data_IF_209861275860
#
_entry.id   IF_209861275860
#
_cell.length_a   1.000
_cell.length_b   1.000
_cell.length_c   1.000
_cell.angle_alpha   90.00
_cell.angle_beta   90.00
_cell.angle_gamma   90.00
#
_symmetry.space_group_name_H-M   'P 1'
#
loop_
_entity.id
_entity.type
_entity.pdbx_description
1 polymer ?
#
# COMPACT_ATOMS: atom_id res chain seq x y z
N UNK A 1 -14.74 20.99 -8.90
CA UNK A 1 -13.88 20.46 -7.97
C UNK A 1 -14.49 19.46 -7.32
N UNK A 2 -14.11 18.29 -7.16
CA UNK A 2 -14.07 16.91 -6.19
C UNK A 2 -14.54 17.71 -4.79
N UNK A 3 -15.60 17.18 -4.56
CA UNK A 3 -16.20 17.38 -3.49
C UNK A 3 -16.63 15.92 -2.49
N UNK A 4 -15.47 16.23 -1.51
CA UNK A 4 -15.51 15.07 -0.22
C UNK A 4 -16.95 14.59 0.41
N UNK A 5 -17.19 13.49 0.36
CA UNK A 5 -18.81 13.32 1.18
C UNK A 5 -17.94 13.16 2.89
N UNK A 6 -16.93 13.54 3.30
CA UNK A 6 -15.66 14.07 4.58
C UNK A 6 -16.40 15.04 4.84
N UNK A 7 -17.07 15.28 6.22
CA UNK A 7 -17.15 16.45 6.46
C UNK A 7 -15.68 17.28 7.15
N UNK A 8 -16.01 18.47 7.37
CA UNK A 8 -15.15 19.31 7.82
C UNK A 8 -14.43 19.03 8.80
N UNK A 9 -15.35 18.36 10.31
CA UNK A 9 -14.78 18.22 11.60
C UNK A 9 -13.49 16.99 11.72
N UNK A 10 -13.57 16.69 10.58
CA UNK A 10 -12.60 15.00 10.55
C UNK A 10 -11.88 15.91 10.10
N UNK A 11 -11.72 16.76 8.68
CA UNK A 11 -10.14 16.38 7.84
C UNK A 11 -9.60 18.08 8.67
N UNK A 12 -10.46 19.07 9.50
CA UNK A 12 -9.53 20.03 10.11
C UNK A 12 -8.29 19.50 11.03
N UNK A 13 -7.78 18.42 10.84
CA UNK A 13 -7.02 17.82 12.07
C UNK A 13 -5.89 17.60 11.06
N UNK A 14 -4.80 17.96 11.40
CA UNK A 14 -3.24 17.91 11.01
C UNK A 14 -3.32 16.28 10.46
N UNK A 15 -3.35 15.47 11.57
CA UNK A 15 -3.55 13.75 11.28
C UNK A 15 -4.32 13.27 10.11
N UNK A 16 -5.58 14.25 9.58
CA UNK A 16 -6.02 13.44 8.84
C UNK A 16 -5.54 13.54 7.45
N UNK A 17 -4.47 14.74 7.16
CA UNK A 17 -3.38 15.13 5.96
C UNK A 17 -2.51 13.76 5.79
N UNK A 18 -1.68 13.30 7.30
CA UNK A 18 -0.96 12.53 7.63
C UNK A 18 -1.99 11.05 6.93
N UNK A 19 -2.72 10.91 8.03
CA UNK A 19 -3.53 9.56 6.86
C UNK A 19 -3.50 9.45 5.80
N UNK A 20 -3.94 10.94 5.33
CA UNK A 20 -4.15 10.47 3.66
C UNK A 20 -2.98 10.28 3.13
N UNK A 21 -2.00 11.01 2.97
CA UNK A 21 -0.17 10.28 2.77
C UNK A 21 -0.36 8.70 2.95
N UNK A 22 -0.52 8.58 4.36
CA UNK A 22 -0.22 7.12 4.24
C UNK A 22 -1.21 6.01 3.98
N UNK A 23 -2.58 6.34 3.68
CA UNK A 23 -3.33 5.44 3.04
C UNK A 23 -2.99 5.35 1.20
N UNK A 24 -2.31 6.31 0.77
CA UNK A 24 -1.87 6.61 -0.86
C UNK A 24 -1.00 5.54 -0.53
N UNK A 25 0.32 5.42 0.03
CA UNK A 25 1.32 4.62 -0.06
C UNK A 25 1.45 3.12 -0.02
N UNK A 26 -0.17 2.61 1.11
CA UNK A 26 -0.27 1.67 0.80
C UNK A 26 -1.29 0.94 -0.16
N UNK A 27 -2.05 1.79 -0.65
CA UNK A 27 -3.41 1.43 -1.42
C UNK A 27 -1.70 1.25 -2.80
N UNK A 28 -0.83 1.83 -3.15
CA UNK A 28 0.14 1.56 -4.04
C UNK A 28 0.51 -0.10 -3.84
N UNK A 29 0.83 -0.41 -2.92
CA UNK A 29 1.25 -1.56 -2.42
C UNK A 29 0.92 -2.91 -2.77
N UNK A 30 -0.81 -2.21 -2.21
CA UNK A 30 -1.74 -3.05 -2.56
C UNK A 30 -2.30 -3.52 -4.05
N UNK A 31 -1.90 -2.22 -4.70
CA UNK A 31 -2.76 -2.35 -6.10
C UNK A 31 -1.47 -2.69 -6.82
N UNK A 32 -0.29 -2.59 -6.06
CA UNK A 32 1.01 -3.80 -7.82
C UNK A 32 0.98 -5.12 -6.65
N UNK A 33 0.37 -5.23 -5.23
CA UNK A 33 0.35 -6.92 -5.10
C UNK A 33 -0.79 -7.53 -5.90
N UNK A 34 -1.67 -7.08 -6.27
CA UNK A 34 -2.44 -7.35 -7.09
C UNK A 34 -2.21 -7.31 -8.56
N UNK A 35 -1.94 -6.42 -8.93
CA UNK A 35 -1.47 -6.67 -10.26
C UNK A 35 -0.58 -7.40 -10.70
N UNK A 36 0.69 -7.19 -10.49
CA UNK A 36 2.47 -7.50 -10.89
C UNK A 36 2.66 -9.08 -9.18
N UNK A 37 2.42 -8.89 -8.53
CA UNK A 37 2.78 -9.35 -6.86
C UNK A 37 1.66 -10.90 -7.23
N UNK A 38 0.88 -10.64 -8.37
CA UNK A 38 0.13 -12.28 -8.28
C UNK A 38 -1.23 -12.58 -7.21
N UNK A 39 -1.02 -11.52 -6.47
CA UNK A 39 -2.66 -11.20 -5.22
C UNK A 39 -4.06 -10.87 -5.76
N UNK A 40 -3.84 -10.82 -7.32
CA UNK A 40 -4.92 -10.70 -7.97
C UNK A 40 -6.20 -12.15 -7.46
N UNK A 41 -5.69 -12.78 -7.67
CA UNK A 41 -6.43 -14.31 -7.27
C UNK A 41 -5.37 -15.30 -6.59
N UNK A 42 -6.25 -15.66 -5.27
CA UNK A 42 -5.44 -16.27 -4.34
C UNK A 42 -5.36 -18.25 -5.15
N UNK A 43 -4.15 -18.55 -6.17
CA UNK A 43 -3.71 -20.25 -6.49
C UNK A 43 -3.58 -21.13 -5.08
N UNK A 44 -3.44 -20.96 -3.90
CA UNK A 44 -2.91 -21.46 -2.73
C UNK A 44 -3.58 -22.19 -1.97
N UNK A 45 -3.79 -23.24 -1.14
CA UNK A 45 -4.81 -23.44 -0.35
C UNK A 45 -4.23 -23.44 1.57
N UNK A 46 -4.84 -23.03 2.01
CA UNK A 46 -4.12 -22.98 3.64
C UNK A 46 -3.89 -21.53 3.98
N UNK A 47 -3.82 -20.80 5.40
CA UNK A 47 -3.13 -19.74 5.45
C UNK A 47 -1.87 -20.04 5.24
N UNK A 48 -1.26 -20.93 5.58
CA UNK A 48 0.79 -20.84 5.54
C UNK A 48 1.39 -20.59 4.13
N UNK A 49 0.57 -21.00 3.30
CA UNK A 49 1.14 -20.66 1.58
C UNK A 49 0.52 -19.72 1.42
N UNK A 50 -0.92 -19.21 1.86
CA UNK A 50 -1.00 -17.73 1.33
C UNK A 50 -0.27 -16.27 1.97
N UNK A 51 0.01 -17.02 3.40
CA UNK A 51 0.66 -16.34 4.27
C UNK A 51 2.27 -16.11 3.31
N UNK A 52 2.77 -16.73 2.96
CA UNK A 52 4.15 -17.05 2.38
C UNK A 52 4.36 -16.06 1.23
N UNK A 53 3.16 -16.53 -0.01
CA UNK A 53 3.09 -15.68 -0.84
C UNK A 53 2.98 -13.87 -0.81
N UNK A 54 1.79 -13.60 0.35
CA UNK A 54 1.59 -12.31 0.81
C UNK A 54 3.02 -11.51 1.36
N UNK A 55 3.98 -12.50 2.20
CA UNK A 55 5.40 -12.14 2.57
C UNK A 55 5.94 -11.60 1.57
N UNK A 56 6.23 -12.49 0.62
CA UNK A 56 7.49 -12.60 -0.71
C UNK A 56 6.79 -11.35 -1.72
N UNK A 57 5.16 -11.24 -1.84
CA UNK A 57 5.02 -9.92 -2.37
C UNK A 57 5.05 -8.40 -1.79
N UNK A 58 4.95 -8.64 -0.61
CA UNK A 58 5.33 -6.98 0.22
C UNK A 58 6.91 -7.12 0.27
N UNK A 59 7.95 -8.10 0.15
CA UNK A 59 9.18 -8.33 0.41
C UNK A 59 9.68 -7.75 -0.75
N UNK A 60 9.14 -7.97 -2.01
CA UNK A 60 9.71 -7.40 -3.62
C UNK A 60 9.06 -6.52 -3.46
N UNK A 61 8.38 -5.59 -3.09
CA UNK A 61 7.65 -4.48 -2.90
C UNK A 61 8.50 -3.43 -2.23
N UNK A 62 8.87 -4.16 -1.62
CA UNK A 62 9.84 -2.82 -0.65
C UNK A 62 11.40 -2.75 -1.32
N UNK A 63 12.13 -3.98 -1.74
CA UNK A 63 12.72 -3.60 -2.95
C UNK A 63 12.93 -2.84 -3.82
N UNK A 64 11.50 -2.75 -4.50
CA UNK A 64 11.12 -2.15 -6.16
C UNK A 64 11.57 -0.75 -5.37
N UNK A 65 11.11 -0.58 -3.83
CA UNK A 65 10.88 1.04 -3.28
C UNK A 65 12.44 1.56 -2.80
N UNK A 66 12.94 0.45 -2.08
CA UNK A 66 14.21 0.77 -1.51
C UNK A 66 15.06 1.82 -2.58
N UNK A 67 15.20 1.83 -3.49
CA UNK A 67 16.28 2.72 -4.96
C UNK A 67 15.97 4.21 -4.65
N UNK A 68 14.23 4.70 -4.49
CA UNK A 68 13.73 5.41 -4.65
C UNK A 68 13.99 6.35 -2.87
N UNK A 69 14.06 5.60 -1.74
CA UNK A 69 13.73 5.56 -0.61
C UNK A 69 15.35 5.94 -0.18
N UNK A 70 16.52 5.43 -0.91
CA UNK A 70 18.23 5.80 -0.69
C UNK A 70 18.28 6.51 -1.91
N UNK A 71 17.72 6.83 -2.88
CA UNK A 71 18.22 8.09 -3.81
C UNK A 71 17.32 9.44 -3.44
N UNK A 72 16.53 9.29 -2.75
CA UNK A 72 16.24 10.66 -1.66
C UNK A 72 16.43 10.96 -0.74
N UNK A 73 17.64 10.13 -0.03
CA UNK A 73 18.09 10.67 1.09
C UNK A 73 19.60 11.14 0.78
N UNK A 74 19.67 11.10 -0.80
CA UNK A 74 21.40 11.78 -0.55
C UNK A 74 20.80 13.26 -1.14
#
# INVERSE_FOLDING_TARGET
RRRSAIDRRTTRHPGYTVSQRVRKRIEEVFGWAKSAGGLHQVHHRGLNRVGAQVTLAATTYNLIRLPKLIGGAA
#
